data_IF_424089059567
#
_entry.id   IF_424089059567
#
_cell.length_a   1.000
_cell.length_b   1.000
_cell.length_c   1.000
_cell.angle_alpha   90.00
_cell.angle_beta   90.00
_cell.angle_gamma   90.00
#
_symmetry.space_group_name_H-M   'P 1'
#
loop_
_entity.id
_entity.type
_entity.pdbx_description
1 polymer ?
#
# COMPACT_ATOMS: atom_id res chain seq x y z
N UNK A 1 35.11 0.72 10.45
CA UNK A 1 34.37 -0.26 10.21
C UNK A 1 32.54 -0.42 9.82
N UNK A 2 32.62 0.43 8.52
CA UNK A 2 30.99 0.17 8.30
C UNK A 2 30.16 -0.96 8.70
N UNK A 3 28.94 -1.07 9.85
CA UNK A 3 28.72 -2.40 10.47
C UNK A 3 27.28 -2.53 9.18
N UNK A 4 26.66 -3.22 9.29
CA UNK A 4 25.01 -2.90 8.47
C UNK A 4 23.94 -2.47 9.25
N UNK A 5 24.24 -2.21 10.52
CA UNK A 5 23.71 -0.78 11.21
C UNK A 5 23.66 0.55 10.87
N UNK A 6 25.08 0.42 9.98
CA UNK A 6 24.96 1.66 9.34
C UNK A 6 24.03 2.40 7.88
N UNK A 7 24.13 0.86 7.38
CA UNK A 7 22.96 1.01 6.54
C UNK A 7 21.41 0.66 6.54
N UNK A 8 20.92 0.14 7.64
CA UNK A 8 19.61 0.50 8.11
C UNK A 8 19.23 1.55 8.66
N UNK A 9 18.35 2.20 7.12
CA UNK A 9 17.45 3.20 7.77
C UNK A 9 16.27 2.71 8.76
N UNK A 10 16.33 2.96 9.93
CA UNK A 10 15.16 3.04 10.46
C UNK A 10 13.95 3.97 10.05
N UNK A 11 13.72 3.80 8.93
CA UNK A 11 11.98 4.34 8.41
C UNK A 11 11.62 4.59 9.51
N UNK A 12 10.68 5.68 10.14
CA UNK A 12 9.30 5.17 10.68
C UNK A 12 8.90 4.46 9.53
N UNK A 13 8.15 3.78 10.79
CA UNK A 13 6.93 2.83 10.27
C UNK A 13 5.31 2.74 9.46
N UNK A 14 6.31 3.33 8.07
CA UNK A 14 5.73 3.89 6.93
C UNK A 14 4.81 2.46 5.89
N UNK A 15 3.46 3.09 5.67
CA UNK A 15 2.65 2.00 4.72
C UNK A 15 1.99 3.00 3.97
N UNK A 16 1.99 2.33 2.72
CA UNK A 16 0.98 3.17 1.81
C UNK A 16 -0.04 3.61 2.66
N UNK A 17 -0.79 4.77 2.33
CA UNK A 17 -1.72 4.89 2.70
C UNK A 17 -3.35 4.02 2.17
N UNK A 18 -3.22 3.24 0.62
CA UNK A 18 -4.22 3.18 0.21
C UNK A 18 -3.66 1.91 -0.40
N UNK A 19 -4.13 0.72 0.61
CA UNK A 19 -3.68 -0.61 -0.68
C UNK A 19 -4.53 -0.30 -2.08
N UNK A 20 -3.83 -1.52 -2.92
CA UNK A 20 -4.77 -2.12 -4.11
C UNK A 20 -6.09 -2.10 -3.94
N UNK A 21 -6.38 -2.74 -2.80
CA UNK A 21 -7.79 -3.35 -2.32
C UNK A 21 -8.88 -2.53 -2.21
N UNK A 22 -8.11 -1.48 -1.31
CA UNK A 22 -8.80 -0.27 -0.94
C UNK A 22 -8.91 0.70 -1.80
N UNK A 23 -8.32 1.35 -2.56
CA UNK A 23 -8.22 1.76 -3.67
C UNK A 23 -9.48 1.39 -4.69
N UNK A 24 -9.65 -0.01 -5.10
CA UNK A 24 -10.54 -0.39 -6.04
C UNK A 24 -12.06 -0.43 -4.82
N UNK A 25 -12.06 -1.02 -3.74
CA UNK A 25 -13.07 -0.61 -2.87
C UNK A 25 -13.97 0.88 -3.23
N UNK A 26 -13.11 1.81 -2.90
CA UNK A 26 -13.25 3.41 -3.01
C UNK A 26 -13.83 3.27 -4.43
N UNK A 27 -13.01 3.05 -5.40
CA UNK A 27 -14.05 3.41 -6.91
C UNK A 27 -15.11 2.47 -6.92
N UNK A 28 -15.43 1.53 -6.71
CA UNK A 28 -16.72 0.72 -6.59
C UNK A 28 -17.66 1.52 -5.91
N UNK A 29 -17.44 1.79 -4.61
CA UNK A 29 -18.55 2.68 -3.75
C UNK A 29 -18.54 3.95 -4.45
N UNK A 30 -17.85 4.93 -5.04
CA UNK A 30 -18.14 5.67 -5.60
C UNK A 30 -19.28 5.45 -6.74
N UNK A 31 -18.83 4.44 -7.85
CA UNK A 31 -19.68 4.49 -9.22
C UNK A 31 -20.79 4.09 -8.17
N UNK A 32 -21.50 3.15 -7.11
CA UNK A 32 -22.46 2.14 -6.94
C UNK A 32 -22.87 3.38 -6.48
N UNK A 33 -22.68 4.89 -5.71
CA UNK A 33 -22.74 6.12 -4.49
C UNK A 33 -23.74 7.04 -6.45
N UNK A 34 -22.40 7.41 -7.09
CA UNK A 34 -23.08 7.71 -8.10
C UNK A 34 -24.15 7.42 -8.94
N UNK A 35 -24.94 6.06 -8.74
CA UNK A 35 -25.42 5.57 -9.70
C UNK A 35 -25.09 4.80 -10.66
N UNK A 36 -24.06 4.80 -11.34
CA UNK A 36 -23.39 4.48 -12.34
C UNK A 36 -23.32 2.89 -12.85
N UNK A 37 -23.73 2.53 -13.66
CA UNK A 37 -23.57 1.08 -14.31
C UNK A 37 -22.11 0.85 -14.74
N UNK A 38 -21.30 0.27 -14.59
CA UNK A 38 -20.09 -0.29 -15.32
C UNK A 38 -19.46 -0.11 -16.84
N UNK A 39 -20.78 -0.07 -17.52
CA UNK A 39 -20.45 0.68 -19.38
C UNK A 39 -20.49 2.12 -19.03
N UNK A 40 -21.41 2.52 -18.36
CA UNK A 40 -21.20 3.84 -17.93
C UNK A 40 -19.45 4.66 -17.38
N UNK A 41 -19.24 4.28 -16.35
CA UNK A 41 -18.16 4.51 -16.15
C UNK A 41 -16.67 4.27 -16.86
N UNK A 42 -16.82 3.04 -17.90
CA UNK A 42 -15.84 1.94 -18.68
C UNK A 42 -16.45 3.08 -19.50
N UNK A 43 -17.18 3.70 -20.35
CA UNK A 43 -17.50 4.22 -21.39
C UNK A 43 -16.65 6.09 -21.01
N UNK A 44 -17.03 6.64 -20.04
CA UNK A 44 -16.87 7.76 -19.86
C UNK A 44 -14.71 7.77 -19.45
N UNK A 45 -13.83 6.83 -19.34
CA UNK A 45 -12.66 6.95 -19.43
C UNK A 45 -12.14 5.86 -20.98
N UNK A 46 -12.83 5.86 -21.83
CA UNK A 46 -12.47 5.00 -23.34
C UNK A 46 -11.57 3.91 -22.92
N UNK A 47 -12.22 2.80 -21.67
CA UNK A 47 -12.00 1.56 -21.31
C UNK A 47 -12.97 0.85 -21.91
N UNK A 48 -12.48 -0.95 -21.75
CA UNK A 48 -13.37 -1.71 -21.86
C UNK A 48 -14.23 -1.75 -20.20
N UNK A 49 -15.56 -2.42 -20.45
CA UNK A 49 -16.20 -3.19 -19.03
C UNK A 49 -15.02 -4.25 -18.56
N UNK A 50 -14.40 -4.59 -18.96
CA UNK A 50 -13.81 -5.77 -18.79
C UNK A 50 -12.52 -5.27 -17.64
N UNK A 51 -12.10 -4.33 -18.31
CA UNK A 51 -10.69 -3.15 -17.76
C UNK A 51 -11.43 -2.43 -16.55
N UNK A 52 -12.62 -1.58 -16.40
CA UNK A 52 -13.27 -1.62 -15.17
C UNK A 52 -13.57 -2.36 -14.14
N UNK A 53 -14.09 -3.70 -14.80
CA UNK A 53 -14.31 -4.29 -13.76
C UNK A 53 -13.25 -5.07 -13.11
N UNK A 54 -12.11 -5.10 -13.29
CA UNK A 54 -10.96 -5.42 -13.13
C UNK A 54 -9.89 -4.00 -12.19
N UNK A 55 -10.43 -3.37 -12.24
CA UNK A 55 -10.02 -2.21 -11.01
C UNK A 55 -10.98 -2.44 -9.57
N UNK A 56 -12.38 -2.67 -10.45
CA UNK A 56 -12.95 -2.43 -9.05
C UNK A 56 -12.80 -4.15 -7.89
N UNK A 57 -12.60 -4.82 -8.84
CA UNK A 57 -11.92 -6.45 -7.73
C UNK A 57 -10.42 -6.65 -7.53
N UNK A 58 -9.93 -5.41 -7.94
CA UNK A 58 -8.81 -5.35 -7.97
C UNK A 58 -7.76 -6.57 -8.48
N UNK A 59 -8.54 -7.60 -9.60
CA UNK A 59 -7.86 -8.09 -9.82
C UNK A 59 -6.53 -7.86 -11.23
N UNK A 60 -6.55 -6.48 -11.44
CA UNK A 60 -5.53 -6.13 -12.23
C UNK A 60 -4.46 -5.29 -11.24
N UNK A 61 -2.68 -5.11 -12.13
CA UNK A 61 -2.19 -4.24 -11.71
C UNK A 61 -2.07 -3.05 -11.79
N UNK A 62 -2.01 -2.21 -10.85
CA UNK A 62 -2.28 -0.37 -10.61
C UNK A 62 -1.26 -0.07 -11.53
N UNK A 63 -0.76 0.31 -12.68
CA UNK A 63 0.07 1.09 -13.32
C UNK A 63 -0.55 2.50 -13.42
N UNK A 64 0.49 3.36 -14.03
CA UNK A 64 0.42 4.80 -14.33
C UNK A 64 -1.22 5.58 -14.76
N UNK A 65 -1.28 4.13 -15.74
CA UNK A 65 -2.97 4.28 -16.46
C UNK A 65 -4.09 4.40 -15.39
N UNK A 66 -3.21 3.37 -14.78
CA UNK A 66 -4.94 2.77 -13.80
C UNK A 66 -5.02 4.28 -12.46
N UNK A 67 -4.24 4.53 -11.97
CA UNK A 67 -3.85 5.60 -10.99
C UNK A 67 -4.21 7.04 -12.06
N UNK A 68 -4.01 7.04 -12.95
CA UNK A 68 -4.61 8.44 -13.82
C UNK A 68 -6.30 8.08 -13.43
N UNK A 69 -6.80 7.29 -14.17
CA UNK A 69 -8.56 7.14 -14.22
C UNK A 69 -8.81 6.85 -12.85
N UNK A 70 -8.01 5.87 -11.87
CA UNK A 70 -8.74 6.24 -10.51
C UNK A 70 -8.95 7.38 -10.06
N UNK A 71 -7.63 8.38 -9.97
CA UNK A 71 -7.44 9.68 -9.35
C UNK A 71 -8.46 10.92 -9.99
N UNK A 72 -8.55 11.09 -11.20
CA UNK A 72 -9.83 11.65 -11.72
C UNK A 72 -11.13 10.81 -11.62
N UNK A 73 -11.32 9.82 -11.39
CA UNK A 73 -12.46 9.28 -10.95
C UNK A 73 -13.26 9.37 -9.78
N UNK A 74 -11.86 9.45 -8.90
CA UNK A 74 -12.27 9.74 -7.06
C UNK A 74 -12.03 11.06 -6.65
N UNK A 75 -11.68 11.60 -8.13
CA UNK A 75 -11.25 13.30 -7.43
C UNK A 75 -10.08 13.60 -6.20
N UNK A 76 -9.01 12.95 -6.77
CA UNK A 76 -7.89 12.61 -5.92
C UNK A 76 -6.73 13.39 -6.81
N UNK A 77 -5.58 13.41 -6.02
CA UNK A 77 -4.41 13.39 -6.79
C UNK A 77 -3.36 12.30 -6.93
N UNK A 78 -2.41 12.16 -7.65
CA UNK A 78 -1.78 10.97 -7.76
C UNK A 78 -1.01 11.31 -6.52
N UNK A 79 -0.10 12.35 -5.28
CA UNK A 79 0.17 12.55 -4.26
C UNK A 79 -0.80 11.98 -3.17
N UNK A 80 -2.18 12.05 -3.26
CA UNK A 80 -2.76 11.67 -2.50
C UNK A 80 -2.83 10.04 -2.52
N UNK A 81 -3.20 9.87 -3.74
CA UNK A 81 -3.56 8.05 -3.94
C UNK A 81 -2.12 7.09 -3.77
N UNK A 82 -0.88 7.82 -3.51
CA UNK A 82 0.37 7.26 -3.48
C UNK A 82 0.71 7.76 -2.03
N UNK A 83 0.11 8.30 -0.88
CA UNK A 83 0.64 8.88 0.19
C UNK A 83 1.01 7.93 1.13
N UNK A 84 1.57 8.13 1.92
CA UNK A 84 2.25 7.33 2.93
C UNK A 84 1.90 7.73 4.25
N UNK A 85 1.08 6.94 5.31
CA UNK A 85 1.33 7.20 6.65
C UNK A 85 1.74 6.33 7.08
N UNK A 86 2.33 7.34 8.29
CA UNK A 86 3.28 6.93 9.44
C UNK A 86 2.65 6.19 10.11
N UNK A 87 2.50 4.76 10.77
CA UNK A 87 1.72 4.26 12.05
C UNK A 87 2.50 4.64 12.89
N UNK A 88 1.31 5.59 13.89
CA UNK A 88 1.37 6.02 15.38
C UNK A 88 1.73 4.55 16.45
N UNK A 89 2.81 4.35 16.83
CA UNK A 89 3.37 3.68 18.05
C UNK A 89 3.20 3.78 19.33
N UNK A 90 2.06 4.88 19.63
CA UNK A 90 1.87 5.05 20.51
C UNK A 90 0.65 4.09 21.54
N UNK A 91 0.08 3.45 20.67
CA UNK A 91 -0.63 2.24 20.58
C UNK A 91 0.27 1.07 21.73
N UNK A 92 1.61 0.88 21.26
CA UNK A 92 2.22 -0.10 21.92
C UNK A 92 2.59 0.68 23.61
N UNK A 93 2.78 1.47 23.88
CA UNK A 93 3.03 1.74 25.21
C UNK A 93 2.04 2.21 26.15
N UNK A 94 0.30 1.41 25.81
CA UNK A 94 -0.60 1.89 26.58
C UNK A 94 -0.81 0.75 27.70
N UNK A 95 0.05 -0.53 27.77
CA UNK A 95 0.36 -1.47 28.76
C UNK A 95 1.25 -2.24 29.10
N UNK A 96 2.34 -1.33 29.12
CA UNK A 96 3.84 -2.11 29.46
C UNK A 96 4.28 -0.87 30.38
N UNK A 97 4.66 -1.23 31.80
CA UNK A 97 6.14 -0.36 32.48
C UNK A 97 7.14 -0.39 31.46
N UNK A 98 7.80 0.94 31.74
CA UNK A 98 8.78 1.63 31.23
C UNK A 98 9.87 0.64 30.30
N UNK A 99 10.01 -0.84 31.35
CA UNK A 99 11.12 -1.53 31.11
C UNK A 99 10.87 -2.79 29.90
N UNK A 100 9.45 -2.89 30.12
CA UNK A 100 8.34 -3.72 29.16
C UNK A 100 8.57 -3.01 27.81
N UNK A 101 8.64 -1.85 27.57
CA UNK A 101 8.67 -0.71 26.53
C UNK A 101 10.02 -1.17 25.25
N UNK A 102 11.11 -0.90 26.21
CA UNK A 102 12.02 -1.27 25.58
C UNK A 102 12.61 -2.57 25.38
N UNK A 103 11.80 -3.62 25.56
CA UNK A 103 12.09 -4.88 24.92
C UNK A 103 11.06 -5.06 24.18
N UNK A 104 10.02 -4.57 23.84
CA UNK A 104 8.20 -4.76 22.44
C UNK A 104 9.29 -4.10 21.39
N UNK A 105 9.94 -2.80 21.85
CA UNK A 105 10.71 -1.72 20.95
C UNK A 105 12.03 -2.92 20.19
N UNK A 106 12.76 -3.44 20.89
CA UNK A 106 13.35 -4.32 20.01
C UNK A 106 13.13 -5.77 19.83
N UNK A 107 11.71 -6.03 19.94
CA UNK A 107 11.22 -6.73 19.50
C UNK A 107 10.75 -6.53 17.49
N UNK A 108 9.80 -5.27 17.96
CA UNK A 108 9.85 -5.17 16.50
C UNK A 108 10.82 -4.24 15.58
N UNK A 109 11.83 -4.12 16.29
CA UNK A 109 12.97 -4.17 15.37
C UNK A 109 13.61 -5.27 14.84
N UNK A 110 13.96 -6.69 15.65
CA UNK A 110 13.48 -7.65 15.31
C UNK A 110 13.38 -8.14 14.06
N UNK A 111 11.53 -7.57 14.03
CA UNK A 111 10.54 -8.23 13.19
C UNK A 111 10.23 -7.98 12.20
N UNK A 112 10.95 -6.30 12.12
CA UNK A 112 11.52 -5.45 10.67
C UNK A 112 12.30 -6.08 10.14
N UNK A 113 13.43 -6.09 10.62
CA UNK A 113 15.03 -7.28 10.37
C UNK A 113 14.11 -8.14 9.50
N UNK A 114 13.90 -8.94 10.02
CA UNK A 114 13.17 -10.33 9.16
C UNK A 114 12.49 -10.21 8.35
N UNK A 115 11.87 -9.26 8.13
CA UNK A 115 10.85 -8.87 6.89
C UNK A 115 11.42 -8.10 6.24
N UNK A 116 11.96 -7.40 6.33
CA UNK A 116 12.86 -7.28 5.33
C UNK A 116 14.10 -8.22 4.46
N UNK A 117 14.69 -8.81 5.07
CA UNK A 117 15.68 -10.06 5.06
C UNK A 117 14.94 -11.29 3.96
N UNK A 118 13.46 -11.43 4.17
CA UNK A 118 12.77 -12.15 3.59
C UNK A 118 11.92 -11.50 2.25
N UNK A 119 11.72 -10.02 2.15
CA UNK A 119 12.06 -9.48 0.93
C UNK A 119 12.98 -9.48 -0.13
N UNK A 120 13.77 -9.38 0.18
CA UNK A 120 15.14 -9.09 0.08
C UNK A 120 15.38 -10.54 -0.68
N UNK A 121 15.25 -11.86 -0.28
CA UNK A 121 15.31 -13.24 -0.50
C UNK A 121 14.78 -13.13 -1.89
N UNK A 122 13.03 -12.90 -1.40
CA UNK A 122 12.05 -12.94 -2.92
C UNK A 122 12.40 -12.35 -3.64
N UNK A 123 13.20 -11.15 -3.51
CA UNK A 123 13.37 -10.23 -5.06
C UNK A 123 14.66 -10.58 -5.73
N UNK A 124 15.86 -11.63 -4.46
CA UNK A 124 16.75 -12.25 -5.44
C UNK A 124 16.43 -13.95 -6.47
N UNK A 125 15.54 -14.39 -5.37
CA UNK A 125 14.89 -15.60 -5.84
C UNK A 125 14.15 -15.48 -7.26
N UNK A 126 13.37 -14.34 -7.59
CA UNK A 126 12.77 -14.15 -8.21
C UNK A 126 13.67 -13.33 -9.91
N UNK A 127 14.55 -13.26 -9.42
CA UNK A 127 15.72 -12.49 -10.29
C UNK A 127 16.34 -13.58 -10.93
N UNK A 128 16.53 -15.26 -10.38
CA UNK A 128 17.44 -15.90 -10.87
C UNK A 128 16.27 -17.21 -11.82
N UNK A 129 15.26 -16.78 -12.08
CA UNK A 129 14.45 -17.24 -13.08
C UNK A 129 14.42 -16.66 -14.97
N UNK A 130 15.72 -16.73 -15.63
CA UNK A 130 16.13 -16.53 -16.60
C UNK A 130 16.82 -18.10 -17.18
#
# INVERSE_FOLDING_TARGET
MSTIWDFIHSNPSERPKYTRYELAKLVKQKRVKDGLSIDEASSKYNVEESFWSGIENATRVFNVKVYNIIGSFLNMTKEELLSKETDDLTFVSYRTNDESLAEIKEAVDIANVIFNEMVMQEKMGSSNTR
#
